data_IF_581599479567
#
_entry.id   IF_581599479567
#
_cell.length_a   1.000
_cell.length_b   1.000
_cell.length_c   1.000
_cell.angle_alpha   90.00
_cell.angle_beta   90.00
_cell.angle_gamma   90.00
#
_symmetry.space_group_name_H-M   'P 1'
#
loop_
_entity.id
_entity.type
_entity.pdbx_description
1 polymer ?
#
# COMPACT_ATOMS: atom_id res chain seq x y z
N UNK A 1 0.12 -22.35 -17.77
CA UNK A 1 -0.88 -21.54 -18.64
C UNK A 1 -0.05 -20.40 -17.99
N UNK A 2 0.88 -19.73 -18.67
CA UNK A 2 1.94 -18.42 -18.05
C UNK A 2 0.68 -16.80 -17.93
N UNK A 3 -0.16 -17.10 -18.94
CA UNK A 3 -0.78 -15.81 -19.31
C UNK A 3 -2.13 -15.30 -18.46
N UNK A 4 -1.85 -15.71 -17.00
CA UNK A 4 -2.65 -14.89 -16.43
C UNK A 4 -2.00 -14.23 -15.31
N UNK A 5 -0.31 -14.54 -15.10
CA UNK A 5 0.85 -14.21 -13.93
C UNK A 5 0.71 -12.54 -14.47
N UNK A 6 0.82 -12.12 -13.13
CA UNK A 6 0.89 -10.33 -13.01
C UNK A 6 -0.59 -10.37 -13.37
N UNK A 7 -1.90 -10.21 -14.36
CA UNK A 7 -2.76 -9.95 -14.14
C UNK A 7 -4.13 -10.03 -12.95
N UNK A 8 -3.89 -11.81 -12.94
CA UNK A 8 -4.72 -12.16 -11.82
C UNK A 8 -3.89 -12.41 -10.80
N UNK A 9 -2.59 -12.32 -10.19
CA UNK A 9 -2.12 -12.62 -9.51
C UNK A 9 -1.38 -11.71 -8.66
N UNK A 10 -1.16 -10.56 -9.29
CA UNK A 10 -0.63 -9.24 -8.50
C UNK A 10 -1.46 -9.11 -7.23
N UNK A 11 -0.95 -7.70 -6.67
CA UNK A 11 -1.61 -7.31 -5.59
C UNK A 11 -1.19 -5.57 -5.57
N UNK A 12 -2.23 -4.63 -6.35
CA UNK A 12 -2.11 -3.20 -6.39
C UNK A 12 -3.32 -3.17 -5.96
N UNK A 13 -3.34 -1.66 -4.66
CA UNK A 13 -3.53 -0.95 -4.32
C UNK A 13 -3.32 0.28 -4.25
N UNK A 14 -4.80 1.31 -4.29
CA UNK A 14 -4.30 2.91 -4.32
C UNK A 14 -5.41 3.48 -3.22
N UNK A 15 -4.34 4.07 -2.08
CA UNK A 15 -5.56 4.53 -0.83
C UNK A 15 -5.27 6.09 -0.86
N UNK A 16 -6.19 6.88 -1.02
CA UNK A 16 -6.22 8.21 -0.30
C UNK A 16 -4.99 9.13 -1.32
N UNK A 17 -4.83 8.54 -2.27
CA UNK A 17 -3.88 9.57 -3.41
C UNK A 17 -4.91 10.71 -3.61
N UNK A 18 -3.92 11.94 -3.70
CA UNK A 18 -4.53 12.83 -4.86
C UNK A 18 -3.38 13.77 -5.85
N UNK A 19 -4.10 14.49 -6.45
CA UNK A 19 -3.99 14.85 -7.53
C UNK A 19 -4.84 14.43 -8.63
N UNK A 20 -4.43 15.25 -9.89
CA UNK A 20 -5.24 14.70 -11.30
C UNK A 20 -5.14 14.16 -11.54
N UNK A 21 -3.83 12.99 -11.33
CA UNK A 21 -4.22 11.29 -11.61
C UNK A 21 -4.40 10.55 -10.49
N UNK A 22 -5.05 11.19 -9.53
CA UNK A 22 -5.32 10.04 -8.60
C UNK A 22 -7.19 9.52 -8.60
N UNK A 23 -7.52 9.79 -9.46
CA UNK A 23 -8.89 8.97 -10.07
C UNK A 23 -8.73 7.33 -10.36
N UNK A 24 -10.07 6.67 -9.77
CA UNK A 24 -9.90 5.32 -9.84
C UNK A 24 -10.60 4.92 -11.67
N UNK A 25 -11.53 5.88 -11.64
CA UNK A 25 -12.40 5.37 -12.85
C UNK A 25 -12.09 4.97 -13.96
N UNK A 26 -10.57 5.54 -14.34
CA UNK A 26 -10.24 4.72 -15.71
C UNK A 26 -8.93 3.89 -15.42
N UNK A 27 -8.55 3.07 -13.86
CA UNK A 27 -7.73 1.90 -13.76
C UNK A 27 -8.44 0.72 -14.70
N UNK A 28 -7.21 0.03 -14.49
CA UNK A 28 -7.11 -1.79 -15.15
C UNK A 28 -8.53 -2.15 -14.42
N UNK A 29 -8.77 -3.36 -14.59
CA UNK A 29 -10.16 -3.63 -13.91
C UNK A 29 -9.84 -5.37 -14.17
N UNK A 30 -8.31 -5.55 -13.72
CA UNK A 30 -7.43 -7.00 -13.07
C UNK A 30 -8.11 -7.20 -11.79
N UNK A 31 -7.67 -8.76 -11.38
CA UNK A 31 -8.56 -9.47 -10.09
C UNK A 31 -7.23 -8.70 -9.41
N UNK A 32 -5.96 -8.73 -9.92
CA UNK A 32 -4.79 -8.63 -9.19
C UNK A 32 -4.69 -7.17 -8.48
N UNK A 33 -5.70 -5.84 -9.12
CA UNK A 33 -5.96 -4.84 -8.59
C UNK A 33 -7.42 -4.54 -7.36
N UNK A 34 -6.95 -4.28 -6.19
CA UNK A 34 -7.93 -3.97 -4.89
C UNK A 34 -8.58 -2.75 -5.58
N UNK A 35 -9.68 -2.55 -6.15
CA UNK A 35 -11.00 -1.88 -6.55
C UNK A 35 -11.32 -1.25 -4.84
N UNK A 36 -11.71 -1.88 -4.10
CA UNK A 36 -12.33 -1.13 -3.13
C UNK A 36 -10.99 -1.39 -1.64
N UNK A 37 -10.41 -0.82 -2.05
CA UNK A 37 -9.22 -0.77 -0.94
C UNK A 37 -9.52 -0.09 0.78
N UNK A 38 -9.34 -0.76 1.78
CA UNK A 38 -9.67 0.03 2.90
C UNK A 38 -8.58 0.50 3.16
N UNK A 39 -9.17 1.36 4.34
CA UNK A 39 -8.04 2.15 5.03
C UNK A 39 -7.18 0.94 6.60
N UNK A 40 -8.09 0.32 6.71
CA UNK A 40 -7.63 -1.12 7.75
C UNK A 40 -7.14 -2.03 7.17
N UNK A 41 -7.36 -1.96 5.83
CA UNK A 41 -6.57 -2.88 4.97
C UNK A 41 -5.09 -1.90 4.89
N UNK A 42 -4.86 -0.71 4.66
CA UNK A 42 -3.64 -0.07 4.39
C UNK A 42 -3.15 -0.07 5.65
N UNK A 43 -3.46 -0.05 6.78
CA UNK A 43 -2.59 -0.12 7.81
C UNK A 43 -1.65 -1.48 7.98
N UNK A 44 -2.22 -2.36 7.57
CA UNK A 44 -0.52 -3.35 7.39
C UNK A 44 0.43 -3.26 6.37
N UNK A 45 0.17 -1.96 5.78
CA UNK A 45 1.01 -1.63 4.63
C UNK A 45 2.23 -0.44 5.26
N UNK A 46 2.14 -0.02 6.89
CA UNK A 46 2.69 0.87 7.31
C UNK A 46 3.95 0.80 7.73
N UNK A 47 4.90 1.55 8.25
CA UNK A 47 5.95 0.86 8.36
C UNK A 47 6.21 0.22 10.29
N UNK A 48 5.29 0.54 10.96
CA UNK A 48 4.96 -0.27 11.97
C UNK A 48 4.96 -1.62 11.67
N UNK A 49 4.35 -1.93 10.93
CA UNK A 49 3.43 -3.16 10.74
C UNK A 49 4.22 -4.18 9.90
N UNK A 50 4.67 -3.58 8.23
CA UNK A 50 5.04 -4.09 7.38
C UNK A 50 6.73 -4.70 7.29
N UNK A 51 7.70 -3.34 8.23
CA UNK A 51 8.51 -3.98 7.85
C UNK A 51 9.18 -4.46 9.25
N UNK A 52 8.01 -5.07 10.46
CA UNK A 52 8.58 -4.88 11.72
C UNK A 52 9.10 -4.10 12.57
N UNK A 53 9.27 -2.99 12.57
CA UNK A 53 9.62 -2.05 13.64
C UNK A 53 9.79 -2.17 14.69
N UNK A 54 8.74 -3.07 15.35
CA UNK A 54 8.92 -3.29 16.69
C UNK A 54 10.09 -3.66 16.85
N UNK A 55 11.27 -4.08 16.49
CA UNK A 55 12.14 -4.29 17.40
C UNK A 55 13.19 -2.59 17.36
N UNK A 56 12.59 -1.56 16.75
CA UNK A 56 13.25 -0.24 16.40
C UNK A 56 14.24 -0.03 16.21
N UNK A 57 14.36 -0.48 15.33
CA UNK A 57 15.99 -0.69 14.25
C UNK A 57 15.78 0.54 13.96
N UNK A 58 14.75 1.02 13.02
CA UNK A 58 15.07 2.90 12.57
C UNK A 58 15.47 3.51 13.65
N UNK A 59 15.21 3.76 14.76
CA UNK A 59 15.21 4.75 15.98
C UNK A 59 16.30 4.05 16.47
N UNK A 60 17.40 3.03 16.49
CA UNK A 60 18.76 2.89 16.71
C UNK A 60 19.80 3.42 15.29
N UNK A 61 18.95 3.51 14.50
CA UNK A 61 20.04 3.88 13.18
C UNK A 61 19.30 5.34 12.99
N UNK A 62 18.65 6.18 13.70
CA UNK A 62 18.51 7.65 13.79
C UNK A 62 18.19 8.17 12.88
N UNK A 63 17.15 7.55 12.08
CA UNK A 63 16.15 7.49 10.91
C UNK A 63 15.13 8.03 11.32
N UNK A 64 14.56 9.27 11.30
CA UNK A 64 13.27 9.90 11.68
C UNK A 64 11.88 8.82 10.72
N UNK A 65 11.38 8.39 11.22
CA UNK A 65 10.10 7.68 10.30
C UNK A 65 8.74 7.66 11.18
N UNK A 66 7.96 7.58 10.47
CA UNK A 66 5.85 7.73 10.89
C UNK A 66 5.76 6.06 10.57
N UNK A 67 5.30 5.45 12.12
CA UNK A 67 5.23 4.44 12.31
C UNK A 67 3.74 3.57 11.63
N UNK A 68 2.72 4.82 11.44
CA UNK A 68 1.12 4.72 10.97
C UNK A 68 1.28 5.22 9.91
N UNK A 69 -0.26 5.62 9.67
CA UNK A 69 -0.58 6.41 8.29
C UNK A 69 -0.31 8.12 8.56
N UNK A 70 0.43 8.55 7.71
CA UNK A 70 0.35 9.92 7.54
C UNK A 70 -1.41 10.71 7.62
N UNK A 71 -0.83 12.04 8.85
CA UNK A 71 -2.01 12.72 8.94
C UNK A 71 -1.48 13.58 8.01
N UNK A 72 -2.70 14.00 6.96
CA UNK A 72 -2.10 14.88 6.04
C UNK A 72 -3.81 15.66 5.96
#
# INVERSE_FOLDING_TARGET
NITNLGRDTSYYAEYQNRGPGAALDKRITWKGFQKDFTGEAAQNFTAGVYINNDENWLQKANVPYEAGMMKV
#
